data_IF_361412627138
#
_entry.id   IF_361412627138
#
_cell.length_a   1.000
_cell.length_b   1.000
_cell.length_c   1.000
_cell.angle_alpha   90.00
_cell.angle_beta   90.00
_cell.angle_gamma   90.00
#
_symmetry.space_group_name_H-M   'P 1'
#
loop_
_entity.id
_entity.type
_entity.pdbx_description
1 polymer ?
#
# COMPACT_ATOMS: atom_id res chain seq x y z
N UNK A 1 -4.89 -15.04 44.16
CA UNK A 1 -4.85 -15.29 42.76
C UNK A 1 -4.64 -14.25 42.07
N UNK A 2 -3.60 -14.09 41.28
CA UNK A 2 -3.78 -12.95 40.53
C UNK A 2 -3.66 -13.64 39.21
N UNK A 3 -4.45 -13.06 37.98
CA UNK A 3 -5.20 -13.55 36.80
C UNK A 3 -4.46 -12.06 36.18
N UNK A 4 -3.11 -12.70 36.01
CA UNK A 4 -2.31 -11.65 34.64
C UNK A 4 -3.13 -11.75 33.22
N UNK A 5 -3.84 -10.56 33.10
CA UNK A 5 -4.00 -10.20 31.81
C UNK A 5 -2.86 -10.20 31.13
N UNK A 6 -2.32 -10.94 30.37
CA UNK A 6 -1.68 -10.59 28.97
C UNK A 6 -3.11 -9.62 27.95
N UNK A 7 -2.13 -8.16 28.02
CA UNK A 7 -2.98 -7.89 26.46
C UNK A 7 -1.96 -8.19 25.81
N UNK A 8 -2.52 -9.20 24.96
CA UNK A 8 -1.82 -9.02 23.90
C UNK A 8 -2.85 -8.55 23.27
N UNK A 9 -2.69 -6.97 22.87
CA UNK A 9 -3.24 -6.22 22.15
C UNK A 9 -3.42 -6.58 20.97
N UNK A 10 -4.45 -7.03 20.21
CA UNK A 10 -4.85 -7.34 18.95
C UNK A 10 -4.91 -5.60 18.51
N UNK A 11 -4.05 -5.18 17.67
CA UNK A 11 -4.04 -3.58 16.69
C UNK A 11 -5.37 -3.16 16.19
N UNK A 12 -6.33 -3.82 16.58
CA UNK A 12 -7.74 -3.58 16.08
C UNK A 12 -8.40 -1.84 16.82
N UNK A 13 -8.13 -1.05 15.80
CA UNK A 13 -8.74 0.22 16.15
C UNK A 13 -7.59 1.34 16.40
N UNK A 14 -6.45 1.25 16.09
CA UNK A 14 -5.41 2.19 15.53
C UNK A 14 -6.21 3.19 14.27
N UNK A 15 -7.26 3.91 14.49
CA UNK A 15 -7.52 4.71 13.16
C UNK A 15 -6.11 5.43 12.78
N UNK A 16 -6.43 5.17 11.63
CA UNK A 16 -5.80 5.38 10.50
C UNK A 16 -5.45 7.36 10.44
N UNK A 17 -4.58 7.38 11.43
CA UNK A 17 -4.18 8.79 11.56
C UNK A 17 -2.93 8.89 11.61
N UNK A 18 -2.41 9.51 10.11
CA UNK A 18 -1.54 9.89 9.45
C UNK A 18 -1.49 9.86 8.05
N UNK A 19 -0.63 10.38 7.40
CA UNK A 19 -0.12 10.52 5.40
C UNK A 19 0.28 8.68 6.10
N UNK A 20 -0.07 8.13 4.82
CA UNK A 20 0.26 6.68 4.35
C UNK A 20 0.57 7.02 3.23
N UNK A 21 1.81 6.25 3.11
CA UNK A 21 2.53 6.51 1.59
C UNK A 21 2.60 5.09 0.95
N UNK A 22 2.40 4.86 -0.02
CA UNK A 22 2.87 3.83 -0.78
C UNK A 22 3.46 4.02 -2.17
N UNK A 23 4.36 2.76 -2.65
CA UNK A 23 5.27 3.42 -3.30
C UNK A 23 5.01 1.88 -4.39
N UNK A 24 4.11 2.26 -5.44
CA UNK A 24 3.77 0.94 -6.43
C UNK A 24 4.58 0.74 -7.28
N UNK A 25 5.90 0.05 -7.53
CA UNK A 25 6.72 0.00 -8.80
C UNK A 25 6.04 -1.41 -9.38
N UNK A 26 6.27 -1.25 -10.70
CA UNK A 26 5.32 -1.97 -11.87
C UNK A 26 6.23 -1.97 -13.29
N UNK A 27 6.08 -3.15 -13.95
CA UNK A 27 6.63 -3.02 -15.32
C UNK A 27 5.10 -3.11 -16.43
N UNK A 28 5.36 -2.07 -16.84
CA UNK A 28 3.96 -1.16 -17.51
C UNK A 28 4.00 -2.03 -19.28
N UNK A 29 5.24 -3.21 -19.33
CA UNK A 29 5.54 -3.60 -20.88
C UNK A 29 4.42 -4.92 -20.24
N UNK A 30 4.66 -5.69 -19.18
CA UNK A 30 3.90 -6.81 -18.83
C UNK A 30 2.99 -7.29 -17.44
N UNK A 31 2.09 -5.72 -17.56
CA UNK A 31 1.36 -5.61 -16.09
C UNK A 31 1.71 -5.83 -14.88
N UNK A 32 2.81 -6.10 -14.74
CA UNK A 32 3.11 -6.88 -13.41
C UNK A 32 3.58 -6.28 -12.10
N UNK A 33 2.99 -6.45 -11.47
CA UNK A 33 3.47 -5.53 -9.86
C UNK A 33 5.22 -6.11 -9.68
N UNK A 34 5.86 -4.99 -9.68
CA UNK A 34 7.74 -5.60 -9.92
C UNK A 34 7.63 -5.71 -7.90
N UNK A 35 7.19 -4.73 -7.48
CA UNK A 35 7.41 -4.37 -5.75
C UNK A 35 6.47 -3.46 -5.10
N UNK A 36 5.59 -3.63 -4.02
CA UNK A 36 4.91 -3.00 -3.55
C UNK A 36 5.39 -2.30 -2.16
N UNK A 37 6.30 -1.14 -1.36
CA UNK A 37 6.77 0.05 -0.42
C UNK A 37 5.68 0.16 0.41
N UNK A 38 5.17 0.10 1.43
CA UNK A 38 3.78 0.65 2.05
C UNK A 38 4.54 1.15 4.03
N UNK A 39 3.85 1.95 4.25
CA UNK A 39 3.98 2.39 5.35
C UNK A 39 3.40 1.03 6.43
N UNK A 40 4.27 0.67 7.58
CA UNK A 40 3.63 -0.51 8.26
C UNK A 40 2.64 -0.65 8.74
N UNK A 41 1.61 0.43 8.79
CA UNK A 41 0.45 0.45 9.50
C UNK A 41 -0.51 1.48 8.14
N UNK A 42 -0.05 1.17 6.56
CA UNK A 42 -0.53 1.59 5.95
C UNK A 42 -1.95 0.26 5.77
N UNK A 43 -3.29 0.56 5.26
CA UNK A 43 -4.09 -0.49 4.48
C UNK A 43 -3.66 -0.71 3.55
N UNK A 44 -3.71 -2.11 2.92
CA UNK A 44 -3.54 -2.80 1.89
C UNK A 44 -4.65 -3.77 1.78
N UNK A 45 -4.85 -3.92 0.44
CA UNK A 45 -5.62 -4.85 0.02
C UNK A 45 -4.49 -6.08 -0.66
N UNK A 46 -4.83 -7.67 -0.79
CA UNK A 46 -4.21 -8.55 -1.63
C UNK A 46 -3.62 -8.08 -2.88
N UNK A 47 -2.90 -7.73 -3.25
CA UNK A 47 -1.95 -7.37 -4.34
C UNK A 47 -2.40 -8.34 -5.35
N UNK A 48 -3.35 -7.87 -6.11
CA UNK A 48 -3.57 -8.93 -7.74
C UNK A 48 -2.36 -8.55 -8.69
N UNK A 49 -2.53 -9.75 -9.32
CA UNK A 49 -1.40 -9.74 -10.13
C UNK A 49 -0.83 -8.73 -11.26
N UNK A 50 -2.13 -8.07 -11.96
CA UNK A 50 -1.82 -6.71 -12.49
C UNK A 50 -1.85 -5.50 -11.99
N UNK A 51 -0.63 -4.68 -12.84
CA UNK A 51 -0.18 -3.35 -11.78
C UNK A 51 -1.61 -2.86 -12.20
N UNK A 52 -2.43 -2.65 -13.20
CA UNK A 52 -3.87 -1.21 -13.54
C UNK A 52 -4.85 -1.48 -12.13
N UNK A 53 -4.77 -3.16 -12.31
CA UNK A 53 -5.66 -3.35 -11.17
C UNK A 53 -5.38 -3.23 -9.80
N UNK A 54 -4.50 -3.23 -9.41
CA UNK A 54 -3.87 -3.11 -8.10
C UNK A 54 -3.97 -1.15 -7.72
N UNK A 55 -3.44 -0.64 -8.62
CA UNK A 55 -3.63 0.46 -8.83
C UNK A 55 -4.95 1.07 -8.50
N UNK A 56 -5.85 0.55 -9.48
CA UNK A 56 -6.95 0.71 -9.26
C UNK A 56 -7.97 0.75 -8.02
N UNK A 57 -7.40 -0.02 -7.19
CA UNK A 57 -8.03 -0.67 -5.92
C UNK A 57 -7.64 0.22 -4.51
N UNK A 58 -6.39 0.83 -5.25
CA UNK A 58 -5.73 2.06 -4.23
C UNK A 58 -6.26 3.17 -4.47
N UNK A 59 -7.04 3.28 -5.45
CA UNK A 59 -7.58 4.91 -6.13
C UNK A 59 -9.17 4.30 -5.20
N UNK A 60 -9.31 2.75 -5.49
CA UNK A 60 -10.83 2.99 -4.65
C UNK A 60 -10.88 3.49 -3.34
N UNK A 61 -10.01 3.14 -2.73
CA UNK A 61 -9.73 2.92 -1.19
C UNK A 61 -9.91 4.51 -0.72
N UNK A 62 -9.23 5.13 -1.74
CA UNK A 62 -8.91 6.64 -1.18
C UNK A 62 -7.32 7.13 -1.49
N UNK A 63 -6.54 6.25 -1.75
CA UNK A 63 -5.19 6.83 -2.05
C UNK A 63 -5.45 7.91 -3.43
N UNK A 64 -4.37 9.24 -3.38
CA UNK A 64 -4.64 9.97 -3.93
C UNK A 64 -3.10 9.43 -4.27
N UNK A 65 -2.74 9.91 -5.94
CA UNK A 65 -1.58 10.04 -7.14
C UNK A 65 -1.22 11.23 -6.61
N UNK A 66 0.55 10.67 -6.21
CA UNK A 66 1.22 12.25 -6.24
C UNK A 66 2.38 12.09 -6.85
N UNK A 67 2.44 11.46 -7.63
CA UNK A 67 3.86 10.87 -8.46
C UNK A 67 3.80 10.12 -9.72
N UNK A 68 4.40 9.85 -10.55
CA UNK A 68 4.81 8.82 -11.51
C UNK A 68 6.25 9.13 -11.70
N UNK A 69 7.02 8.20 -11.68
CA UNK A 69 8.50 8.24 -12.22
C UNK A 69 8.78 6.95 -13.01
N UNK A 70 9.05 7.55 -14.52
CA UNK A 70 9.16 6.42 -14.95
C UNK A 70 10.97 5.56 -14.51
N UNK A 71 11.10 4.47 -14.34
CA UNK A 71 12.26 4.07 -14.09
C UNK A 71 12.76 3.90 -15.44
N UNK A 72 14.36 3.10 -15.33
CA UNK A 72 15.10 2.73 -16.57
C UNK A 72 14.63 0.74 -16.10
N UNK A 73 14.56 0.40 -17.32
CA UNK A 73 14.08 -0.69 -17.47
C UNK A 73 12.29 -1.18 -17.56
N UNK A 74 11.50 -0.55 -18.51
CA UNK A 74 9.92 -0.60 -18.55
C UNK A 74 9.24 -0.22 -17.58
N UNK A 75 9.72 -0.13 -16.33
CA UNK A 75 9.39 0.23 -15.01
C UNK A 75 8.58 1.29 -14.61
N UNK A 76 7.56 1.74 -14.26
CA UNK A 76 7.24 3.05 -13.60
C UNK A 76 6.97 2.72 -11.83
N UNK A 77 7.22 3.70 -11.40
CA UNK A 77 7.04 4.11 -10.09
C UNK A 77 5.92 5.19 -9.69
N UNK A 78 4.65 4.51 -8.97
CA UNK A 78 3.81 5.48 -8.60
C UNK A 78 3.91 5.45 -6.75
N UNK A 79 3.78 6.88 -6.91
CA UNK A 79 4.25 7.27 -5.13
C UNK A 79 2.45 7.97 -4.88
N UNK A 80 1.43 7.11 -3.93
CA UNK A 80 0.36 6.86 -3.49
C UNK A 80 0.52 7.01 -1.74
N UNK A 81 -0.41 8.69 -1.77
CA UNK A 81 -0.86 9.08 -0.40
C UNK A 81 -2.27 8.92 -0.12
N UNK A 82 -2.09 8.39 1.11
CA UNK A 82 -3.50 8.52 1.84
C UNK A 82 -3.59 9.33 2.77
N UNK A 83 -4.58 10.59 3.36
CA UNK A 83 -4.82 11.63 4.28
C UNK A 83 -6.19 10.95 4.95
#
# INVERSE_FOLDING_TARGET
>A
MWCSRQMNSPQIGTAWIGTHIILLRCNYQTDSVVSINKSDYAPVEPVVKGCAETLSRYLSIGYTLLYTLALHDNEVLFVLQYR
#
